data_IF_736123662038
#
_entry.id   IF_736123662038
#
_cell.length_a   1.000
_cell.length_b   1.000
_cell.length_c   1.000
_cell.angle_alpha   90.00
_cell.angle_beta   90.00
_cell.angle_gamma   90.00
#
_symmetry.space_group_name_H-M   'P 1'
#
loop_
_entity.id
_entity.type
_entity.pdbx_description
1 polymer ?
#
# COMPACT_ATOMS: atom_id res chain seq x y z
N UNK A 1 26.00 -31.71 -19.86
CA UNK A 1 25.91 -31.50 -21.01
C UNK A 1 26.82 -29.40 -21.65
N UNK A 2 27.97 -29.28 -22.07
CA UNK A 2 28.71 -28.25 -22.68
C UNK A 2 27.36 -27.61 -22.91
N UNK A 3 27.26 -26.36 -22.85
CA UNK A 3 26.54 -25.72 -23.52
C UNK A 3 27.38 -24.95 -24.32
N UNK A 4 27.05 -25.14 -25.94
CA UNK A 4 27.63 -24.34 -26.95
C UNK A 4 27.64 -22.86 -26.59
N UNK A 5 28.69 -22.56 -26.04
CA UNK A 5 29.23 -21.27 -25.58
C UNK A 5 28.36 -20.05 -26.81
N UNK A 6 28.98 -20.25 -28.13
CA UNK A 6 29.26 -19.72 -29.09
C UNK A 6 27.51 -19.45 -29.06
N UNK A 7 26.69 -20.75 -29.21
CA UNK A 7 25.77 -20.54 -29.75
C UNK A 7 24.35 -19.67 -28.84
N UNK A 8 24.93 -19.32 -27.56
CA UNK A 8 24.22 -18.63 -26.23
C UNK A 8 24.53 -17.53 -26.78
N UNK A 9 25.92 -17.01 -26.94
CA UNK A 9 26.14 -15.74 -27.24
C UNK A 9 25.42 -15.06 -28.46
N UNK A 10 25.84 -16.08 -29.48
CA UNK A 10 24.52 -15.50 -30.61
C UNK A 10 23.15 -15.45 -30.07
N UNK A 11 22.76 -15.86 -29.44
CA UNK A 11 21.19 -15.84 -29.12
C UNK A 11 20.63 -14.91 -28.24
N UNK A 12 22.00 -14.42 -27.55
CA UNK A 12 21.63 -13.31 -26.38
C UNK A 12 21.97 -11.99 -27.11
N UNK A 13 22.52 -12.34 -28.36
CA UNK A 13 22.70 -10.69 -29.02
C UNK A 13 21.46 -10.54 -30.09
N UNK A 14 21.07 -11.49 -30.46
CA UNK A 14 19.91 -11.51 -31.37
C UNK A 14 18.44 -11.19 -30.01
N UNK A 15 18.45 -11.90 -29.39
CA UNK A 15 17.09 -10.90 -27.85
C UNK A 15 17.79 -9.70 -27.90
N UNK A 16 18.99 -8.99 -27.43
CA UNK A 16 19.55 -7.41 -27.13
C UNK A 16 19.05 -6.83 -28.60
N UNK A 17 18.38 -7.14 -29.39
CA UNK A 17 18.49 -6.28 -31.16
C UNK A 17 17.01 -6.16 -31.14
N UNK A 18 16.33 -7.31 -30.11
CA UNK A 18 14.74 -7.78 -30.22
C UNK A 18 14.48 -7.04 -29.37
N UNK A 19 15.27 -6.41 -27.92
CA UNK A 19 14.79 -5.92 -27.12
C UNK A 19 14.69 -4.07 -27.37
N UNK A 20 15.61 -3.56 -28.21
CA UNK A 20 16.05 -2.88 -28.88
C UNK A 20 15.52 -2.28 -29.51
N UNK A 21 14.56 -2.87 -30.49
CA UNK A 21 13.36 -2.80 -31.49
C UNK A 21 12.25 -2.35 -30.72
N UNK A 22 12.15 -3.02 -29.61
CA UNK A 22 10.84 -3.11 -28.74
C UNK A 22 11.16 -1.76 -27.59
N UNK A 23 11.77 -0.93 -28.18
CA UNK A 23 11.75 0.53 -27.46
C UNK A 23 12.45 -0.33 -25.96
N UNK A 24 13.20 -0.86 -25.68
CA UNK A 24 13.73 -1.33 -24.72
C UNK A 24 12.83 -2.46 -23.39
N UNK A 25 12.58 -2.81 -24.06
CA UNK A 25 11.17 -3.45 -23.21
C UNK A 25 11.44 -5.09 -23.59
N UNK A 26 11.57 -5.72 -22.58
CA UNK A 26 11.41 -7.33 -23.19
C UNK A 26 10.07 -8.05 -21.94
N UNK A 27 9.03 -9.37 -21.99
CA UNK A 27 8.90 -9.75 -21.21
C UNK A 27 9.36 -11.10 -20.61
N UNK A 28 8.93 -11.27 -19.68
CA UNK A 28 9.62 -12.89 -19.33
C UNK A 28 9.18 -13.85 -20.30
N UNK A 29 7.91 -13.88 -20.31
CA UNK A 29 7.30 -15.08 -21.16
C UNK A 29 8.28 -15.15 -22.75
N UNK A 30 8.43 -13.40 -23.31
CA UNK A 30 9.35 -13.49 -24.46
C UNK A 30 10.44 -14.18 -24.70
N UNK A 31 11.25 -14.08 -23.37
CA UNK A 31 12.87 -14.52 -22.93
C UNK A 31 12.65 -16.07 -22.96
N UNK A 32 12.00 -16.24 -22.01
CA UNK A 32 11.85 -18.04 -22.01
C UNK A 32 10.91 -18.88 -23.56
N UNK A 33 10.31 -17.81 -24.17
CA UNK A 33 9.95 -18.38 -25.86
C UNK A 33 11.63 -18.45 -26.82
N UNK A 34 11.76 -18.05 -26.84
CA UNK A 34 13.40 -17.81 -26.99
C UNK A 34 14.66 -18.83 -26.86
N UNK A 35 14.30 -18.76 -25.65
CA UNK A 35 15.15 -19.79 -25.38
C UNK A 35 14.44 -21.25 -25.17
N UNK A 36 13.36 -21.34 -25.72
CA UNK A 36 13.13 -22.98 -24.89
C UNK A 36 13.25 -23.75 -25.89
N UNK A 37 14.36 -23.23 -27.19
CA UNK A 37 14.78 -24.71 -27.79
C UNK A 37 16.46 -24.90 -26.73
N UNK A 38 16.80 -24.27 -25.64
CA UNK A 38 17.75 -24.19 -25.09
C UNK A 38 17.37 -24.02 -23.36
N UNK A 39 17.68 -25.47 -23.40
CA UNK A 39 17.38 -25.48 -21.42
C UNK A 39 18.55 -25.04 -20.39
N UNK A 40 17.80 -23.74 -20.36
CA UNK A 40 18.95 -22.96 -19.21
C UNK A 40 18.31 -23.35 -18.23
N UNK A 41 19.81 -23.26 -17.20
CA UNK A 41 20.08 -23.05 -15.91
C UNK A 41 18.98 -21.83 -15.18
N UNK A 42 18.90 -22.29 -13.93
CA UNK A 42 18.28 -20.81 -13.44
C UNK A 42 19.59 -19.83 -13.20
N UNK A 43 20.75 -20.23 -13.19
CA UNK A 43 22.29 -19.76 -13.02
C UNK A 43 22.01 -19.22 -14.50
N UNK A 44 21.78 -19.32 -15.60
CA UNK A 44 22.04 -19.40 -16.63
C UNK A 44 21.26 -18.12 -17.36
N UNK A 45 19.64 -18.39 -16.45
CA UNK A 45 18.76 -17.12 -16.82
C UNK A 45 19.11 -16.02 -15.75
N UNK A 46 19.40 -16.37 -14.64
CA UNK A 46 20.30 -14.75 -14.12
C UNK A 46 20.69 -14.05 -15.28
N UNK A 47 21.98 -14.70 -15.53
CA UNK A 47 22.88 -13.55 -16.39
C UNK A 47 22.73 -13.30 -17.75
N UNK A 48 21.39 -14.00 -18.58
CA UNK A 48 20.94 -13.46 -19.40
C UNK A 48 20.25 -11.77 -19.22
N UNK A 49 19.95 -12.25 -18.09
CA UNK A 49 19.05 -11.10 -16.82
C UNK A 49 19.69 -10.01 -17.11
N UNK A 50 21.06 -10.26 -16.04
CA UNK A 50 22.10 -9.50 -16.12
C UNK A 50 22.64 -8.65 -17.15
N UNK A 51 22.80 -9.24 -18.41
CA UNK A 51 23.37 -9.01 -19.25
C UNK A 51 22.14 -8.05 -20.45
N UNK A 52 20.83 -8.40 -20.62
CA UNK A 52 20.20 -7.53 -20.80
C UNK A 52 19.96 -5.71 -20.13
N UNK A 53 19.97 -5.90 -18.71
CA UNK A 53 19.85 -4.96 -17.63
C UNK A 53 20.91 -3.56 -17.94
N UNK A 54 22.43 -4.92 -18.08
CA UNK A 54 23.36 -4.02 -18.62
C UNK A 54 23.19 -3.22 -19.58
N UNK A 55 22.86 -3.57 -20.56
CA UNK A 55 22.67 -3.30 -22.29
C UNK A 55 20.86 -2.43 -22.04
N UNK A 56 20.48 -1.70 -21.28
CA UNK A 56 19.43 -1.20 -20.51
C UNK A 56 18.38 -1.37 -21.43
N UNK A 57 17.90 -2.82 -21.47
CA UNK A 57 16.56 -3.66 -21.58
C UNK A 57 15.48 -3.91 -20.20
N UNK A 58 14.50 -2.89 -20.13
CA UNK A 58 13.59 -3.55 -19.19
C UNK A 58 12.98 -5.02 -19.10
N UNK A 59 12.96 -6.05 -17.86
CA UNK A 59 12.47 -7.22 -18.36
C UNK A 59 11.24 -7.37 -17.60
N UNK A 60 9.91 -7.27 -18.13
CA UNK A 60 8.22 -6.78 -17.55
C UNK A 60 8.30 -8.90 -17.65
N UNK A 61 8.17 -8.29 -16.02
CA UNK A 61 7.57 -10.05 -15.30
C UNK A 61 6.10 -9.72 -15.69
N UNK A 62 4.86 -10.06 -16.58
CA UNK A 62 3.90 -10.33 -16.23
C UNK A 62 3.55 -11.56 -15.86
N UNK A 63 3.35 -11.47 -14.14
CA UNK A 63 2.55 -12.12 -13.22
C UNK A 63 1.35 -11.72 -12.94
N UNK A 64 0.15 -12.03 -13.53
CA UNK A 64 -1.40 -11.19 -12.58
C UNK A 64 -1.60 -11.71 -10.95
N UNK A 65 -1.01 -10.42 -10.59
CA UNK A 65 -2.12 -10.27 -9.33
C UNK A 65 -1.50 -8.68 -8.90
N UNK A 66 -2.18 -7.54 -8.22
CA UNK A 66 -2.28 -6.21 -8.30
C UNK A 66 -2.00 -5.92 -6.40
N UNK A 67 -0.71 -7.04 -6.42
CA UNK A 67 -0.41 -7.49 -5.22
C UNK A 67 1.53 -7.05 -5.61
N UNK A 68 1.69 -7.12 -6.11
CA UNK A 68 3.43 -7.23 -6.61
C UNK A 68 3.70 -5.95 -7.10
N UNK A 69 3.36 -4.83 -7.35
CA UNK A 69 3.48 -3.32 -8.08
C UNK A 69 3.87 -2.72 -6.39
N UNK A 70 3.54 -2.81 -4.87
CA UNK A 70 4.20 -3.24 -4.09
C UNK A 70 5.92 -3.28 -3.96
N UNK A 71 6.07 -4.60 -4.81
CA UNK A 71 7.74 -4.51 -4.51
C UNK A 71 8.66 -4.03 -5.37
N UNK A 72 7.86 -3.34 -6.57
CA UNK A 72 8.65 -3.10 -7.93
C UNK A 72 8.82 -1.33 -7.85
N UNK A 73 8.70 -0.46 -6.88
CA UNK A 73 9.63 0.57 -6.26
C UNK A 73 11.33 0.12 -6.00
N UNK A 74 11.96 0.19 -7.15
CA UNK A 74 13.34 0.06 -7.04
C UNK A 74 14.01 0.22 -5.89
N UNK A 75 14.64 -0.87 -5.41
CA UNK A 75 15.31 -0.60 -3.86
C UNK A 75 16.82 0.73 -4.03
N UNK A 76 16.66 0.61 -5.55
CA UNK A 76 17.95 2.56 -5.59
C UNK A 76 17.17 3.54 -5.41
N UNK A 77 15.74 3.47 -5.49
CA UNK A 77 15.25 4.95 -5.08
C UNK A 77 15.01 4.60 -3.34
N UNK A 78 14.86 3.96 -2.85
CA UNK A 78 14.94 3.17 -1.71
C UNK A 78 16.20 2.64 -0.65
N UNK A 79 16.82 4.34 -1.21
CA UNK A 79 17.79 4.14 0.00
C UNK A 79 17.63 4.95 1.05
N UNK A 80 16.67 3.83 1.96
CA UNK A 80 16.48 4.41 3.39
C UNK A 80 17.91 4.13 4.25
N UNK A 81 18.46 5.35 4.24
CA UNK A 81 19.31 5.51 5.71
C UNK A 81 18.61 4.74 6.83
N UNK A 82 19.24 3.65 7.15
CA UNK A 82 19.08 2.61 8.26
C UNK A 82 17.55 3.01 8.80
N UNK A 83 16.19 2.47 9.23
CA UNK A 83 15.41 2.57 9.74
C UNK A 83 15.61 3.06 11.21
N UNK A 84 15.90 4.21 11.50
CA UNK A 84 15.27 5.25 12.91
C UNK A 84 13.75 4.36 13.06
N UNK A 85 13.64 3.93 14.42
CA UNK A 85 12.25 3.52 14.82
C UNK A 85 11.81 4.95 14.53
N UNK A 86 11.02 5.28 14.02
CA UNK A 86 9.96 6.30 14.20
C UNK A 86 9.54 6.57 15.81
N UNK A 87 10.30 7.62 16.59
CA UNK A 87 10.03 8.23 17.72
C UNK A 87 8.73 8.97 17.42
N UNK A 88 7.41 8.07 17.64
CA UNK A 88 6.12 8.92 17.49
C UNK A 88 5.99 9.52 18.62
N UNK A 89 6.62 9.14 19.91
CA UNK A 89 6.15 10.03 21.19
C UNK A 89 7.23 11.21 21.40
N UNK A 90 8.75 10.95 20.58
CA UNK A 90 9.23 12.65 20.16
C UNK A 90 9.28 13.81 18.77
N UNK A 91 7.90 13.12 18.75
CA UNK A 91 7.45 13.78 17.19
C UNK A 91 7.61 15.40 17.63
N UNK A 92 8.52 15.99 16.87
CA UNK A 92 8.20 17.78 16.84
C UNK A 92 7.41 18.16 16.34
N UNK A 93 5.88 18.43 16.74
CA UNK A 93 5.24 18.94 16.01
C UNK A 93 5.07 20.60 16.02
N UNK A 94 6.07 21.43 16.59
CA UNK A 94 6.29 22.54 15.95
C UNK A 94 6.76 22.98 14.86
N UNK A 95 6.07 24.05 14.49
CA UNK A 95 5.80 24.33 12.93
C UNK A 95 6.97 26.09 13.08
N UNK A 96 8.01 26.08 12.28
CA UNK A 96 8.92 26.81 11.66
C UNK A 96 8.20 28.43 12.25
N UNK A 97 9.09 28.92 13.30
CA UNK A 97 8.70 30.22 13.67
C UNK A 97 8.54 31.41 12.85
N UNK A 98 7.16 31.91 12.75
CA UNK A 98 6.45 33.25 11.66
C UNK A 98 5.50 32.55 11.51
N UNK A 99 4.36 31.35 12.01
CA UNK A 99 3.81 31.48 11.27
C UNK A 99 2.28 31.79 12.50
N UNK A 100 1.37 32.58 12.00
CA UNK A 100 -0.13 32.94 12.97
C UNK A 100 -0.86 31.63 13.19
N UNK A 101 -1.17 31.91 14.29
CA UNK A 101 -2.50 31.39 14.92
C UNK A 101 -3.48 30.85 14.00
N UNK A 102 -3.93 31.36 12.85
CA UNK A 102 -4.74 31.00 11.71
C UNK A 102 -4.20 30.07 10.65
N UNK A 103 -3.48 28.98 10.58
CA UNK A 103 -2.51 28.46 9.47
C UNK A 103 -3.45 27.33 9.88
N UNK A 104 -4.24 26.92 8.89
CA UNK A 104 -4.94 25.36 8.70
C UNK A 104 -4.06 24.33 9.20
N UNK A 105 -2.70 24.24 8.65
CA UNK A 105 -2.08 23.16 9.09
C UNK A 105 -1.90 23.53 10.77
N UNK A 106 -1.86 24.55 11.34
CA UNK A 106 -1.19 24.62 12.63
C UNK A 106 -2.75 23.80 14.02
N UNK A 107 -3.90 24.18 13.01
CA UNK A 107 -5.04 23.74 14.15
C UNK A 107 -5.27 22.39 13.74
N UNK A 108 -5.05 21.83 12.38
CA UNK A 108 -5.10 20.36 11.73
C UNK A 108 -3.81 19.52 13.18
N UNK A 109 -2.88 20.19 13.24
CA UNK A 109 -1.61 19.45 14.34
C UNK A 109 -2.32 19.33 15.86
N UNK A 110 -3.02 20.67 16.00
CA UNK A 110 -3.44 20.58 17.75
C UNK A 110 -4.76 19.57 17.58
N UNK A 111 -5.56 19.80 16.59
CA UNK A 111 -6.67 18.51 17.03
C UNK A 111 -6.15 17.27 16.94
N UNK A 112 -5.41 16.65 15.88
CA UNK A 112 -4.51 15.35 16.21
C UNK A 112 -3.60 15.07 17.68
N UNK A 113 -3.07 16.12 17.92
CA UNK A 113 -2.01 16.36 19.30
C UNK A 113 -3.49 15.93 20.25
N UNK A 114 -4.60 16.11 20.20
CA UNK A 114 -5.53 15.65 21.74
C UNK A 114 -5.73 14.33 21.13
N UNK A 115 -5.70 13.30 20.46
CA UNK A 115 -6.14 11.99 20.45
C UNK A 115 -5.04 11.46 20.95
N UNK A 116 -5.15 10.30 22.20
CA UNK A 116 -3.85 9.73 22.48
C UNK A 116 -3.20 8.56 21.40
N UNK A 117 -2.02 8.24 21.84
CA UNK A 117 -1.32 7.30 21.19
C UNK A 117 -2.30 5.93 21.81
N UNK A 118 -1.88 5.06 20.85
CA UNK A 118 -2.66 3.47 21.70
C UNK A 118 -1.07 2.81 21.42
N UNK A 119 -1.41 1.77 22.68
CA UNK A 119 -0.41 0.81 22.61
C UNK A 119 -0.50 -0.84 21.43
N UNK A 120 0.81 -1.45 21.63
CA UNK A 120 0.40 -2.60 20.86
C UNK A 120 -1.07 -3.63 21.05
N UNK A 121 -1.25 -3.72 22.69
CA UNK A 121 -2.60 -4.39 22.75
C UNK A 121 -3.62 -3.88 22.77
N UNK A 122 -4.02 -2.12 22.59
CA UNK A 122 -5.33 -1.57 22.20
C UNK A 122 -5.16 -1.32 20.58
N UNK A 123 -4.11 -1.92 19.74
CA UNK A 123 -4.17 -1.64 18.57
C UNK A 123 -4.66 -3.07 17.89
N UNK A 124 -4.38 -4.42 18.50
CA UNK A 124 -4.87 -5.84 18.38
C UNK A 124 -6.43 -5.69 18.79
N UNK A 125 -6.41 -4.86 20.01
CA UNK A 125 -8.52 -4.59 20.35
C UNK A 125 -8.91 -4.26 19.57
N UNK A 126 -8.47 -3.43 18.83
CA UNK A 126 -9.02 -2.37 17.87
C UNK A 126 -9.35 -3.30 16.58
N UNK A 127 -8.25 -4.02 16.26
CA UNK A 127 -8.42 -4.83 15.19
C UNK A 127 -9.68 -6.19 15.05
N UNK A 128 -9.09 -6.66 16.28
CA UNK A 128 -10.15 -8.02 16.36
C UNK A 128 -12.01 -6.88 16.32
N UNK A 129 -11.86 -5.75 17.05
CA UNK A 129 -13.50 -4.97 16.75
C UNK A 129 -13.84 -5.26 15.54
N UNK A 130 -12.95 -4.58 14.82
CA UNK A 130 -12.94 -4.30 13.16
C UNK A 130 -13.73 -5.67 12.53
N UNK A 131 -12.58 -7.10 12.64
CA UNK A 131 -13.38 -8.07 12.57
C UNK A 131 -14.50 -8.26 12.56
N UNK A 132 -15.05 -8.52 13.33
CA UNK A 132 -16.33 -8.40 14.03
C UNK A 132 -17.30 -7.95 13.40
N UNK A 133 -16.86 -7.00 13.16
CA UNK A 133 -17.77 -5.62 12.79
C UNK A 133 -18.01 -6.11 11.13
N UNK A 134 -17.01 -6.54 10.57
CA UNK A 134 -16.76 -6.67 8.84
C UNK A 134 -17.73 -7.89 9.17
N UNK A 135 -17.38 -9.11 9.97
CA UNK A 135 -18.13 -10.90 9.98
C UNK A 135 -19.54 -10.00 10.46
N UNK A 136 -20.48 -9.23 11.20
CA UNK A 136 -21.41 -8.58 11.31
C UNK A 136 -22.02 -8.42 10.03
N UNK A 137 -21.54 -7.33 9.39
CA UNK A 137 -21.90 -6.72 8.09
C UNK A 137 -22.54 -8.06 7.16
N UNK A 138 -21.49 -8.94 7.24
CA UNK A 138 -21.87 -9.62 6.06
C UNK A 138 -23.17 -10.61 6.87
N UNK A 139 -22.86 -11.22 7.85
CA UNK A 139 -24.23 -11.76 8.18
C UNK A 139 -25.42 -11.21 8.44
N UNK A 140 -25.71 -9.69 8.57
CA UNK A 140 -26.61 -9.01 8.59
C UNK A 140 -27.45 -8.66 7.24
N UNK A 141 -26.21 -8.74 5.98
CA UNK A 141 -26.85 -8.50 4.68
C UNK A 141 -27.34 -9.60 4.67
N UNK A 142 -26.85 -11.37 5.10
CA UNK A 142 -27.58 -12.52 4.88
C UNK A 142 -28.95 -12.58 5.50
N UNK A 143 -29.13 -11.85 6.41
CA UNK A 143 -30.29 -11.74 7.47
C UNK A 143 -31.68 -10.85 6.93
N UNK A 144 -31.37 -9.73 6.67
CA UNK A 144 -31.72 -9.03 5.96
C UNK A 144 -32.66 -9.49 4.77
N UNK A 145 -31.67 -9.97 3.81
CA UNK A 145 -32.38 -10.75 2.55
C UNK A 145 -33.06 -12.11 3.19
N UNK A 146 -32.94 -12.65 4.23
CA UNK A 146 -33.24 -13.64 4.56
C UNK A 146 -35.06 -13.58 5.33
N UNK A 147 -35.02 -12.36 5.59
CA UNK A 147 -36.16 -11.51 6.73
C UNK A 147 -37.18 -10.86 5.58
N UNK A 148 -36.92 -10.65 4.26
CA UNK A 148 -37.79 -10.48 3.25
C UNK A 148 -38.69 -11.32 2.38
N UNK A 149 -38.56 -12.85 2.93
CA UNK A 149 -38.73 -13.89 2.11
C UNK A 149 -39.80 -14.65 3.34
N UNK A 150 -39.37 -14.47 4.26
CA UNK A 150 -40.29 -14.61 5.62
C UNK A 150 -41.87 -14.40 5.70
N UNK A 151 -42.65 -14.71 6.25
CA UNK A 151 -43.82 -14.71 6.59
C UNK A 151 -44.83 -15.33 7.84
N UNK A 152 -43.38 -15.49 8.69
CA UNK A 152 -43.83 -16.42 10.52
C UNK A 152 -43.27 -14.88 11.19
N UNK A 153 -44.41 -14.42 11.96
CA UNK A 153 -44.09 -13.61 12.70
C UNK A 153 -43.37 -13.66 13.66
N UNK A 154 -43.09 -14.55 14.42
CA UNK A 154 -42.30 -15.49 15.40
C UNK A 154 -41.16 -15.21 14.95
N UNK A 155 -40.77 -15.80 13.84
CA UNK A 155 -39.14 -16.13 13.21
C UNK A 155 -38.99 -14.22 12.83
N UNK A 156 -39.63 -13.44 12.44
CA UNK A 156 -39.29 -12.39 12.38
C UNK A 156 -38.69 -12.00 13.04
N UNK A 157 -39.15 -11.75 14.84
CA UNK A 157 -39.21 -11.26 15.65
C UNK A 157 -37.51 -11.73 16.23
N UNK A 158 -37.06 -12.94 16.22
CA UNK A 158 -36.26 -13.16 16.45
C UNK A 158 -34.77 -12.92 15.82
N UNK A 159 -35.12 -12.61 14.34
CA UNK A 159 -34.49 -12.13 13.44
C UNK A 159 -34.32 -10.62 13.26
N UNK A 160 -35.20 -9.85 14.03
CA UNK A 160 -35.49 -9.04 13.97
C UNK A 160 -34.50 -8.03 15.25
N UNK A 161 -34.64 -8.83 16.39
CA UNK A 161 -33.61 -8.91 18.01
C UNK A 161 -32.07 -9.18 17.17
N UNK A 162 -31.90 -10.19 16.36
CA UNK A 162 -30.75 -10.69 16.11
C UNK A 162 -29.77 -9.42 15.36
N UNK A 163 -30.49 -8.59 14.07
CA UNK A 163 -30.41 -7.53 13.51
C UNK A 163 -29.63 -6.09 14.28
N UNK A 164 -30.78 -5.92 14.87
CA UNK A 164 -30.39 -5.22 16.19
C UNK A 164 -29.10 -5.55 17.19
N UNK A 165 -28.70 -6.57 17.56
CA UNK A 165 -27.36 -7.22 17.85
C UNK A 165 -26.30 -6.89 17.07
N UNK A 166 -26.60 -7.45 15.49
CA UNK A 166 -25.48 -7.26 14.46
C UNK A 166 -25.52 -6.05 14.22
N UNK A 167 -26.52 -5.14 13.81
CA UNK A 167 -25.77 -3.45 13.63
C UNK A 167 -25.24 -2.83 14.80
N UNK A 168 -25.25 -3.44 16.09
CA UNK A 168 -24.01 -2.69 17.26
C UNK A 168 -23.54 -3.12 17.34
N UNK A 169 -23.49 -4.34 16.52
CA UNK A 169 -21.62 -5.33 16.61
C UNK A 169 -20.90 -4.19 15.37
N UNK A 170 -21.51 -3.99 14.22
CA UNK A 170 -21.20 -3.37 13.07
C UNK A 170 -20.61 -1.71 13.40
N UNK A 171 -21.16 -1.12 14.15
CA UNK A 171 -21.34 0.48 14.43
C UNK A 171 -19.73 0.27 15.86
N UNK A 172 -19.76 -0.83 16.21
CA UNK A 172 -18.60 -1.07 17.49
C UNK A 172 -17.29 -1.26 16.29
N UNK A 173 -17.43 -1.94 15.09
CA UNK A 173 -16.35 -2.31 14.30
C UNK A 173 -15.99 -0.91 13.62
N UNK A 174 -16.48 -0.21 13.56
CA UNK A 174 -16.74 1.03 12.94
C UNK A 174 -15.79 1.88 13.55
N UNK A 175 -16.56 2.69 14.48
CA UNK A 175 -16.10 3.14 15.25
C UNK A 175 -14.77 2.79 15.77
N UNK A 176 -14.20 1.58 16.11
CA UNK A 176 -12.89 0.71 16.28
C UNK A 176 -11.79 1.31 15.15
N UNK A 177 -12.40 0.93 13.71
CA UNK A 177 -11.80 1.69 12.44
C UNK A 177 -11.45 2.95 12.85
N UNK A 178 -12.15 4.10 12.89
CA UNK A 178 -12.29 5.18 12.98
C UNK A 178 -10.95 5.59 13.74
N UNK A 179 -10.75 4.78 15.24
CA UNK A 179 -9.82 5.13 16.67
C UNK A 179 -8.60 5.11 16.16
N UNK A 180 -8.51 3.66 15.50
CA UNK A 180 -7.46 3.47 15.14
C UNK A 180 -6.42 4.33 13.88
N UNK A 181 -7.41 4.65 13.12
CA UNK A 181 -7.12 5.72 11.87
C UNK A 181 -6.79 7.30 13.12
N UNK A 182 -7.36 7.49 13.36
CA UNK A 182 -7.05 8.63 14.66
C UNK A 182 -5.99 8.89 15.43
N UNK A 183 -5.42 7.63 15.88
CA UNK A 183 -4.62 7.88 16.45
C UNK A 183 -3.40 7.66 16.00
N UNK A 184 -3.43 7.00 14.73
CA UNK A 184 -2.37 7.30 13.75
C UNK A 184 -2.05 8.40 12.68
N UNK A 185 -2.61 9.67 13.00
CA UNK A 185 -2.68 10.39 12.07
C UNK A 185 -1.57 11.26 12.49
N UNK A 186 -0.56 11.19 13.34
CA UNK A 186 0.75 11.42 13.82
C UNK A 186 2.07 10.83 12.70
N UNK A 187 1.33 9.41 12.91
CA UNK A 187 2.39 8.84 11.78
C UNK A 187 2.71 9.32 10.49
N UNK A 188 1.17 9.73 10.17
CA UNK A 188 0.84 10.21 8.67
C UNK A 188 2.01 11.56 8.81
N UNK A 189 1.38 12.46 9.60
CA UNK A 189 2.31 13.92 9.44
C UNK A 189 3.80 13.53 9.76
N UNK A 190 4.22 12.53 10.14
CA UNK A 190 5.77 12.76 10.29
C UNK A 190 6.24 11.90 9.34
N UNK A 191 5.98 11.02 8.16
CA UNK A 191 6.13 10.50 6.93
C UNK A 191 5.96 11.72 5.85
N UNK A 192 4.78 12.25 5.84
CA UNK A 192 4.90 13.54 4.75
C UNK A 192 5.45 14.74 5.02
N UNK A 193 5.79 15.07 6.56
CA UNK A 193 7.02 16.10 6.50
C UNK A 193 8.51 15.87 5.47
N UNK A 194 9.25 14.78 5.20
CA UNK A 194 10.01 14.11 3.88
C UNK A 194 9.54 14.62 2.89
N UNK A 195 8.07 14.75 2.60
CA UNK A 195 7.70 14.85 1.36
C UNK A 195 7.82 16.54 0.61
N UNK A 196 7.97 17.22 1.35
CA UNK A 196 7.66 18.53 1.45
C UNK A 196 8.73 19.06 0.17
N UNK A 197 7.84 20.03 -0.63
CA UNK A 197 9.06 20.90 -1.33
C UNK A 197 9.04 20.25 -2.67
N UNK A 198 8.53 19.17 -2.62
CA UNK A 198 8.02 17.71 -3.88
C UNK A 198 7.12 17.92 -4.65
N UNK A 199 6.85 20.07 -4.99
CA UNK A 199 5.40 20.62 -5.63
C UNK A 199 4.10 20.50 -5.04
N UNK A 200 3.20 19.39 -4.15
CA UNK A 200 2.54 19.62 -3.53
C UNK A 200 2.21 20.50 -2.22
N UNK A 201 1.41 20.98 -1.86
CA UNK A 201 1.24 21.77 -0.65
C UNK A 201 1.61 20.16 0.41
N UNK A 202 1.33 20.47 1.89
CA UNK A 202 1.90 19.77 3.08
C UNK A 202 0.24 19.65 3.33
N UNK A 203 -0.40 19.83 3.87
CA UNK A 203 -1.71 19.65 3.58
C UNK A 203 -2.30 18.34 3.10
N UNK A 204 -2.08 18.43 1.53
CA UNK A 204 -2.36 17.73 0.56
C UNK A 204 -1.59 16.61 0.91
N UNK A 205 -0.25 16.55 1.03
CA UNK A 205 0.29 15.35 0.97
C UNK A 205 -0.43 14.50 2.53
N UNK A 206 -0.21 15.25 3.20
CA UNK A 206 -1.36 14.78 4.56
C UNK A 206 -2.59 14.24 4.19
N UNK A 207 -3.31 14.75 3.78
CA UNK A 207 -4.67 13.92 2.95
C UNK A 207 -4.42 13.27 2.33
N UNK A 208 -3.30 13.18 1.20
CA UNK A 208 -3.26 11.40 0.37
C UNK A 208 -2.33 10.74 1.48
N UNK A 209 -1.66 10.46 2.48
CA UNK A 209 -0.92 9.98 3.44
C UNK A 209 -2.28 9.68 4.17
N UNK A 210 -3.47 10.26 4.46
CA UNK A 210 -4.54 9.56 5.72
C UNK A 210 -5.35 8.97 4.47
N UNK A 211 -5.85 8.89 3.28
CA UNK A 211 -6.28 8.12 2.30
C UNK A 211 -5.26 6.48 2.44
N UNK A 212 -4.31 6.76 2.43
CA UNK A 212 -3.17 5.85 2.60
C UNK A 212 -3.28 5.00 4.07
N UNK A 213 -3.32 5.76 4.85
CA UNK A 213 -3.46 4.87 6.33
C UNK A 213 -5.00 4.28 6.09
N UNK A 214 -5.93 4.77 5.31
CA UNK A 214 -7.41 4.01 6.10
C UNK A 214 -7.43 3.18 5.37
N UNK A 215 -6.78 3.13 4.17
CA UNK A 215 -6.67 1.35 3.27
C UNK A 215 -5.71 0.33 4.08
N UNK A 216 -4.45 0.96 4.79
CA UNK A 216 -3.88 0.33 5.87
C UNK A 216 -4.68 -0.16 6.93
N UNK A 217 -5.44 0.87 7.48
CA UNK A 217 -6.27 0.23 8.70
C UNK A 217 -7.34 -0.79 8.59
N UNK A 218 -7.88 -0.79 7.09
CA UNK A 218 -8.76 -1.72 6.13
C UNK A 218 -8.31 -3.55 6.05
N UNK A 219 -6.78 -3.23 6.03
CA UNK A 219 -6.45 -4.52 5.23
C UNK A 219 -5.36 -4.81 6.75
N UNK A 220 -5.22 -3.89 7.54
CA UNK A 220 -4.47 -4.76 8.77
C UNK A 220 -4.62 -6.11 9.46
N UNK A 221 -3.64 -6.96 9.62
CA UNK A 221 -3.77 -8.16 9.95
C UNK A 221 -3.05 -8.12 11.43
N UNK A 222 -3.33 -8.43 12.14
CA UNK A 222 -2.94 -8.13 13.51
C UNK A 222 -2.12 -9.59 13.60
N UNK A 223 -3.13 -10.73 12.74
CA UNK A 223 -2.28 -12.60 13.34
C UNK A 223 -0.78 -12.04 12.87
N UNK A 224 -0.28 -11.83 12.16
CA UNK A 224 1.09 -11.47 11.00
C UNK A 224 2.14 -11.00 12.55
N UNK A 225 1.55 -10.72 13.43
CA UNK A 225 2.72 -10.11 14.63
C UNK A 225 3.91 -9.13 14.65
N UNK A 226 3.28 -8.33 13.56
CA UNK A 226 4.10 -7.04 13.34
C UNK A 226 3.55 -5.98 13.74
N UNK A 227 3.77 -4.63 14.06
CA UNK A 227 2.98 -3.10 14.88
C UNK A 227 2.22 -2.86 13.53
N UNK A 228 1.12 -2.25 13.86
CA UNK A 228 0.52 -1.25 12.96
C UNK A 228 1.31 -0.62 12.06
N UNK A 229 2.02 0.31 12.79
CA UNK A 229 2.98 1.03 12.11
C UNK A 229 3.76 1.03 11.10
N UNK A 230 4.53 0.05 11.15
CA UNK A 230 5.38 -0.86 10.14
C UNK A 230 4.73 -1.12 9.26
N UNK A 231 3.34 -1.42 8.62
CA UNK A 231 2.56 -1.68 7.89
C UNK A 231 1.79 -1.07 7.40
N UNK A 232 1.27 -0.28 8.12
CA UNK A 232 0.85 1.76 7.32
C UNK A 232 2.23 2.34 6.53
N UNK A 233 3.24 2.35 7.16
CA UNK A 233 4.12 3.22 6.88
C UNK A 233 4.50 2.90 4.74
N UNK A 234 3.85 1.68 4.74
CA UNK A 234 4.07 1.35 2.92
C UNK A 234 2.65 1.85 2.16
N UNK A 235 1.73 2.12 3.17
CA UNK A 235 0.40 2.47 2.47
C UNK A 235 0.61 3.89 1.81
N UNK A 236 0.98 4.53 3.55
CA UNK A 236 1.25 6.05 3.50
C UNK A 236 2.24 6.63 2.31
N UNK A 237 3.26 6.46 2.46
CA UNK A 237 4.52 6.70 1.44
C UNK A 237 3.96 5.86 0.01
N UNK A 238 3.46 4.90 -0.53
CA UNK A 238 2.80 4.83 -1.44
C UNK A 238 1.50 6.09 -1.72
N UNK A 239 0.57 6.09 -1.14
CA UNK A 239 -0.39 7.15 -1.59
C UNK A 239 0.29 8.45 -1.94
N UNK A 240 0.98 8.67 -0.83
CA UNK A 240 1.77 10.25 -0.90
C UNK A 240 2.67 9.98 -2.50
N UNK A 241 3.23 9.08 -2.32
CA UNK A 241 4.57 9.31 -3.96
C UNK A 241 3.45 9.25 -4.88
N UNK A 242 2.64 8.17 -5.29
CA UNK A 242 1.61 8.56 -6.65
C UNK A 242 1.01 9.47 -6.53
N UNK A 243 0.27 10.17 -5.23
CA UNK A 243 -0.37 11.58 -5.68
C UNK A 243 0.87 12.87 -5.79
N UNK A 244 2.06 12.47 -5.77
CA UNK A 244 3.01 13.74 -6.11
C UNK A 244 3.38 13.21 -7.42
N UNK A 245 3.77 12.53 -8.30
CA UNK A 245 3.91 11.97 -9.43
C UNK A 245 2.24 12.09 -10.57
N UNK A 246 1.29 12.00 -9.90
CA UNK A 246 -0.09 12.33 -10.59
C UNK A 246 -0.39 14.18 -10.22
N UNK A 247 -0.30 14.50 -9.47
CA UNK A 247 -1.10 15.56 -9.43
C UNK A 247 0.15 16.61 -9.11
N UNK A 248 1.69 16.88 -8.56
CA UNK A 248 2.51 17.90 -8.60
C UNK A 248 2.68 18.89 -9.90
N UNK A 249 2.45 18.06 -10.98
CA UNK A 249 2.50 18.95 -12.47
C UNK A 249 0.98 19.31 -12.94
N UNK A 250 1.26 20.50 -13.25
CA UNK A 250 0.16 20.92 -14.25
C UNK A 250 -0.44 20.43 -15.47
N UNK A 251 0.90 19.25 -16.22
CA UNK A 251 0.34 18.18 -16.75
C UNK A 251 0.82 16.93 -16.16
N UNK A 252 -0.23 16.03 -16.48
CA UNK A 252 0.14 14.79 -15.33
C UNK A 252 0.52 13.68 -16.45
N UNK A 253 1.71 13.18 -15.64
CA UNK A 253 2.93 12.22 -16.88
C UNK A 253 2.54 10.86 -15.90
N UNK A 254 2.04 9.60 -16.45
CA UNK A 254 2.11 7.91 -16.10
C UNK A 254 3.11 8.09 -15.09
N UNK A 255 2.69 7.23 -14.11
CA UNK A 255 3.74 7.01 -12.65
C UNK A 255 5.09 6.40 -13.27
N UNK A 256 4.85 5.42 -14.12
CA UNK A 256 5.94 4.93 -15.12
C UNK A 256 6.94 5.81 -15.79
N UNK A 257 6.53 6.64 -16.14
CA UNK A 257 7.33 7.82 -16.86
C UNK A 257 7.99 8.64 -15.99
N UNK A 258 8.00 9.33 -14.89
CA UNK A 258 8.30 10.13 -13.71
C UNK A 258 9.53 9.77 -13.01
#
# INVERSE_FOLDING_TARGET
MEIDMAKFSEKLKGLLEMGKKKKNILEYQEINDYFRDFPLSPEDMEKVFDYLEQNGIDILRMNAMEETEALLLNDEDVAIEEEEELDVENLDLTVPEGVSIEDPVRMYLKEIGKVPLLTAEEEIHLAKQMEAGADATKELEDLEDRLAGLEDPEEKGQIEEKLKSLRMTVYVGEEAKKRLAEANLRLVVSIAKRYVGRGMLFLDLIQEGNLGLIKAVEKFDFRKGFKFSTYATWWIRQAITRAIADQARTIRIPVHMV
#
